data_IF_007865543085
#
_entry.id   IF_007865543085
#
_cell.length_a   1.000
_cell.length_b   1.000
_cell.length_c   1.000
_cell.angle_alpha   90.00
_cell.angle_beta   90.00
_cell.angle_gamma   90.00
#
_symmetry.space_group_name_H-M   'P 1'
#
loop_
_entity.id
_entity.type
_entity.pdbx_description
1 polymer ?
#
# COMPACT_ATOMS: atom_id res chain seq x y z
N UNK A 1 -23.65 38.94 -33.97
CA UNK A 1 -23.86 38.74 -32.25
C UNK A 1 -23.66 37.42 -31.88
N UNK A 2 -22.85 37.03 -31.76
CA UNK A 2 -22.75 35.62 -31.23
C UNK A 2 -22.92 35.04 -29.92
N UNK A 3 -23.87 34.76 -29.54
CA UNK A 3 -24.12 34.55 -28.04
C UNK A 3 -23.27 33.05 -27.69
N UNK A 4 -22.08 33.24 -26.75
CA UNK A 4 -21.42 32.62 -26.24
C UNK A 4 -22.79 31.98 -25.23
N UNK A 5 -23.44 30.60 -25.53
CA UNK A 5 -23.87 29.92 -24.35
C UNK A 5 -22.98 29.61 -23.60
N UNK A 6 -22.74 29.69 -22.29
CA UNK A 6 -22.19 29.31 -21.29
C UNK A 6 -22.48 28.04 -20.84
N UNK A 7 -22.02 27.28 -21.70
CA UNK A 7 -22.16 25.28 -21.08
C UNK A 7 -21.72 25.52 -19.51
N UNK A 8 -22.81 25.61 -18.29
CA UNK A 8 -22.40 25.43 -16.99
C UNK A 8 -22.05 24.24 -17.06
N UNK A 9 -20.84 23.47 -17.05
CA UNK A 9 -20.57 22.36 -16.59
C UNK A 9 -20.73 21.94 -15.19
N UNK A 10 -22.37 21.27 -15.12
CA UNK A 10 -22.91 20.65 -14.11
C UNK A 10 -22.09 19.29 -13.63
N UNK A 11 -21.19 19.41 -12.24
CA UNK A 11 -20.33 18.71 -11.36
C UNK A 11 -21.68 17.00 -11.75
N UNK A 12 -20.58 15.75 -12.29
CA UNK A 12 -21.37 14.66 -12.55
C UNK A 12 -21.79 14.22 -10.87
N UNK A 13 -23.12 13.71 -10.93
CA UNK A 13 -23.26 13.33 -9.42
C UNK A 13 -22.78 12.06 -8.77
N UNK A 14 -22.78 12.15 -7.82
CA UNK A 14 -22.17 11.03 -7.06
C UNK A 14 -22.56 9.67 -7.89
N UNK A 15 -23.79 9.15 -8.02
CA UNK A 15 -24.06 7.85 -8.37
C UNK A 15 -23.56 7.92 -9.95
N UNK A 16 -23.44 9.09 -11.20
CA UNK A 16 -23.11 8.95 -11.97
C UNK A 16 -21.27 9.01 -11.95
N UNK A 17 -20.77 9.48 -10.93
CA UNK A 17 -19.31 9.34 -10.58
C UNK A 17 -18.91 7.49 -10.54
N UNK A 18 -19.67 7.01 -9.43
CA UNK A 18 -19.97 5.57 -8.90
C UNK A 18 -19.81 4.55 -10.09
N UNK A 19 -21.17 4.80 -11.08
CA UNK A 19 -21.32 4.27 -12.30
C UNK A 19 -20.37 4.29 -13.32
N UNK A 20 -19.54 5.42 -13.16
CA UNK A 20 -18.26 5.71 -14.50
C UNK A 20 -17.22 4.34 -13.81
N UNK A 21 -17.28 4.80 -12.79
CA UNK A 21 -16.19 3.74 -11.89
C UNK A 21 -16.13 2.34 -12.10
N UNK A 22 -17.49 2.01 -12.23
CA UNK A 22 -18.05 0.37 -12.08
C UNK A 22 -17.55 -0.14 -13.68
N UNK A 23 -18.05 1.15 -14.69
CA UNK A 23 -17.94 0.93 -15.99
C UNK A 23 -16.54 0.67 -16.18
N UNK A 24 -15.67 1.51 -16.08
CA UNK A 24 -14.14 1.74 -16.43
C UNK A 24 -13.78 0.18 -15.77
N UNK A 25 -14.02 -0.16 -14.42
CA UNK A 25 -13.35 -1.70 -13.84
C UNK A 25 -13.89 -2.53 -14.76
N UNK A 26 -15.08 -2.92 -14.85
CA UNK A 26 -15.55 -3.53 -16.24
C UNK A 26 -15.00 -3.90 -17.45
N UNK A 27 -14.64 -2.72 -17.97
CA UNK A 27 -13.66 -2.38 -19.03
C UNK A 27 -12.30 -3.18 -18.98
N UNK A 28 -11.86 -2.80 -18.17
CA UNK A 28 -10.12 -2.89 -17.88
C UNK A 28 -9.78 -3.69 -16.43
N UNK A 29 -10.87 -4.79 -16.38
CA UNK A 29 -9.91 -5.69 -15.69
C UNK A 29 -8.54 -6.29 -15.01
N UNK A 30 -7.87 -5.83 -16.08
CA UNK A 30 -6.53 -5.99 -15.36
C UNK A 30 -5.94 -5.03 -14.54
N UNK A 31 -6.54 -4.10 -14.42
CA UNK A 31 -6.41 -2.89 -13.47
C UNK A 31 -6.39 -3.52 -12.10
N UNK A 32 -7.51 -4.77 -11.82
CA UNK A 32 -7.72 -5.52 -10.41
C UNK A 32 -6.54 -6.32 -10.13
N UNK A 33 -5.59 -6.75 -11.36
CA UNK A 33 -4.43 -7.90 -11.11
C UNK A 33 -3.79 -7.32 -10.08
N UNK A 34 -3.26 -6.08 -10.17
CA UNK A 34 -2.36 -5.65 -9.26
C UNK A 34 -2.81 -5.70 -7.67
N UNK A 35 -4.33 -4.99 -7.04
CA UNK A 35 -4.21 -5.10 -5.95
C UNK A 35 -4.55 -6.47 -6.09
N UNK A 36 -5.22 -7.38 -6.59
CA UNK A 36 -5.52 -8.52 -6.13
C UNK A 36 -4.60 -9.48 -6.14
N UNK A 37 -3.10 -9.52 -6.90
CA UNK A 37 -1.97 -10.30 -6.62
C UNK A 37 -1.41 -9.43 -5.45
N UNK A 38 -1.56 -8.58 -4.90
CA UNK A 38 -1.17 -8.05 -3.75
C UNK A 38 -1.72 -9.04 -2.50
N UNK A 39 -2.89 -8.65 -2.48
CA UNK A 39 -3.77 -9.23 -1.76
C UNK A 39 -3.95 -10.73 -1.41
N UNK A 40 -3.61 -11.87 -2.78
CA UNK A 40 -2.84 -12.92 -2.19
C UNK A 40 -1.50 -13.32 -2.08
N UNK A 41 -0.55 -12.48 -2.32
CA UNK A 41 0.56 -12.58 -1.96
C UNK A 41 0.85 -12.41 -0.04
N UNK A 42 -0.38 -11.09 0.32
CA UNK A 42 -0.40 -10.72 1.83
C UNK A 42 -1.14 -11.54 2.82
N UNK A 43 -2.03 -12.67 2.07
CA UNK A 43 -2.73 -13.83 2.80
C UNK A 43 -1.85 -15.31 2.42
N UNK A 44 -1.50 -15.29 1.38
CA UNK A 44 -0.59 -16.69 1.14
C UNK A 44 0.55 -16.72 1.28
N UNK A 45 1.83 -15.65 1.28
CA UNK A 45 2.67 -15.49 1.21
C UNK A 45 3.32 -15.52 2.33
N UNK A 46 4.64 -15.54 2.54
CA UNK A 46 5.80 -15.62 3.80
C UNK A 46 4.70 -14.54 4.77
N UNK A 47 5.09 -14.66 6.05
CA UNK A 47 4.78 -13.38 6.90
C UNK A 47 6.33 -12.88 7.08
N UNK A 48 6.45 -11.71 7.61
CA UNK A 48 8.02 -11.14 8.05
C UNK A 48 6.99 -11.10 9.80
N UNK A 49 8.05 -11.08 10.83
CA UNK A 49 6.81 -11.36 12.05
C UNK A 49 7.64 -10.07 12.59
N UNK A 50 7.06 -9.18 13.67
CA UNK A 50 7.41 -8.18 14.59
C UNK A 50 8.06 -8.41 15.88
N UNK A 51 8.13 -10.27 15.78
CA UNK A 51 8.66 -11.00 17.03
C UNK A 51 9.42 -9.84 17.48
N UNK A 52 11.18 -10.34 16.96
CA UNK A 52 12.46 -10.08 17.19
C UNK A 52 12.63 -8.35 17.30
N UNK A 53 12.11 -7.45 16.75
CA UNK A 53 12.30 -6.08 16.99
C UNK A 53 11.45 -5.73 18.37
N UNK A 54 10.46 -6.29 18.65
CA UNK A 54 9.34 -5.97 19.97
C UNK A 54 10.82 -6.73 20.91
N UNK A 55 11.12 -7.86 20.52
CA UNK A 55 12.05 -8.20 21.83
C UNK A 55 13.07 -7.71 22.00
N UNK A 56 13.45 -7.12 21.01
CA UNK A 56 15.18 -5.81 21.08
C UNK A 56 14.64 -4.71 21.78
N UNK A 57 13.75 -4.20 21.22
CA UNK A 57 13.33 -2.90 22.25
C UNK A 57 12.65 -3.25 23.84
N UNK A 58 12.13 -4.32 24.40
CA UNK A 58 11.96 -4.67 25.24
C UNK A 58 12.96 -4.65 26.00
N UNK A 59 13.83 -5.87 25.58
CA UNK A 59 15.34 -6.27 26.39
C UNK A 59 16.18 -4.95 26.83
N UNK A 60 16.51 -4.28 25.42
CA UNK A 60 16.85 -2.32 25.47
C UNK A 60 16.70 -1.44 26.49
N UNK A 61 15.18 -1.91 26.57
CA UNK A 61 14.19 -0.72 27.53
C UNK A 61 14.32 -1.33 28.78
N UNK A 62 14.43 -2.78 29.65
CA UNK A 62 13.86 -3.33 30.68
C UNK A 62 15.55 -3.19 30.89
N UNK A 63 16.56 -3.34 30.57
CA UNK A 63 17.89 -3.09 30.97
C UNK A 63 18.10 -1.91 31.28
N UNK A 64 17.62 -0.41 31.25
CA UNK A 64 17.70 0.80 31.74
C UNK A 64 16.85 1.01 33.13
N UNK A 65 16.20 0.32 33.34
CA UNK A 65 15.24 0.38 34.45
C UNK A 65 15.59 -0.65 35.50
N UNK A 66 16.06 0.37 36.95
CA UNK A 66 16.15 -0.45 38.41
C UNK A 66 16.05 -1.63 38.33
N UNK A 67 16.41 -3.01 39.04
CA UNK A 67 16.15 -3.98 39.40
C UNK A 67 14.64 -4.00 40.52
N UNK A 68 13.57 -4.77 39.88
CA UNK A 68 12.38 -4.78 40.77
C UNK A 68 11.36 -3.74 40.34
N UNK A 69 11.42 -2.86 39.65
CA UNK A 69 10.44 -1.73 39.49
C UNK A 69 8.94 -2.25 38.87
N UNK A 70 9.35 -3.21 37.49
CA UNK A 70 8.14 -3.72 36.39
C UNK A 70 8.63 -5.45 36.58
N UNK A 71 6.96 -5.88 36.94
CA UNK A 71 7.13 -7.36 36.56
C UNK A 71 5.83 -7.14 35.20
N UNK A 72 6.24 -7.00 33.92
CA UNK A 72 5.14 -6.68 33.32
C UNK A 72 5.54 -8.23 32.23
N UNK A 73 4.22 -8.64 32.53
CA UNK A 73 4.01 -10.10 31.39
C UNK A 73 3.91 -9.64 30.07
N UNK A 74 5.42 -9.92 29.60
CA UNK A 74 5.43 -9.44 27.88
C UNK A 74 4.81 -10.87 27.17
N UNK A 75 4.27 -12.07 27.35
CA UNK A 75 3.88 -12.90 26.49
C UNK A 75 2.86 -12.54 25.85
N UNK A 76 1.83 -12.20 26.43
CA UNK A 76 0.30 -11.16 25.26
C UNK A 76 0.96 -10.72 24.07
N UNK A 77 1.94 -9.53 24.48
CA UNK A 77 2.60 -8.72 23.54
C UNK A 77 3.51 -9.33 22.46
N UNK A 78 4.19 -10.33 23.05
CA UNK A 78 5.25 -11.33 22.32
C UNK A 78 3.89 -11.97 21.36
N UNK A 79 2.75 -12.52 21.58
CA UNK A 79 2.37 -12.99 20.89
C UNK A 79 1.03 -12.57 19.51
N UNK A 80 0.77 -11.45 20.48
CA UNK A 80 0.14 -10.53 19.14
C UNK A 80 1.46 -9.88 18.01
N UNK A 81 2.66 -9.24 18.53
CA UNK A 81 3.60 -9.49 17.96
C UNK A 81 4.05 -10.22 17.05
N UNK A 82 4.28 -11.71 17.07
CA UNK A 82 4.14 -12.52 15.75
C UNK A 82 2.97 -12.66 14.67
N UNK A 83 1.50 -11.74 15.23
CA UNK A 83 0.87 -12.29 14.43
C UNK A 83 1.02 -10.95 13.32
N UNK A 84 1.55 -9.82 13.61
CA UNK A 84 2.05 -8.92 13.03
C UNK A 84 2.66 -9.67 11.39
N UNK A 85 2.16 -9.00 10.16
CA UNK A 85 2.65 -9.25 9.32
C UNK A 85 3.68 -7.81 8.36
N UNK A 86 4.68 -7.65 8.43
CA UNK A 86 5.61 -6.24 7.95
C UNK A 86 5.00 -6.08 6.28
N UNK A 87 4.78 -7.17 5.60
CA UNK A 87 4.48 -6.94 4.00
C UNK A 87 3.36 -6.40 3.98
N UNK A 88 2.33 -5.92 4.78
CA UNK A 88 1.37 -5.24 4.67
C UNK A 88 1.66 -3.72 4.76
N UNK A 89 2.93 -3.51 5.10
CA UNK A 89 3.64 -2.12 4.14
C UNK A 89 3.59 -1.60 3.23
N UNK A 90 4.18 -2.94 2.14
CA UNK A 90 3.45 -2.54 0.65
C UNK A 90 2.31 -1.94 0.53
N UNK A 91 1.23 -1.83 1.53
CA UNK A 91 -0.38 -1.15 0.57
C UNK A 91 -0.34 0.36 1.52
N UNK A 92 0.30 0.42 2.13
CA UNK A 92 0.75 2.24 2.81
C UNK A 92 -0.75 2.83 2.67
N UNK A 93 -0.79 2.83 4.17
CA UNK A 93 -2.41 3.02 4.69
C UNK A 93 -3.23 4.16 3.83
N UNK A 94 -2.36 5.07 3.57
CA UNK A 94 -3.55 6.37 3.15
C UNK A 94 -2.85 6.83 1.82
N UNK A 95 -1.95 6.21 0.86
CA UNK A 95 -1.46 6.62 -0.33
C UNK A 95 -1.76 5.27 -1.32
N UNK A 96 -1.91 3.92 -0.57
CA UNK A 96 -1.25 2.73 -0.57
C UNK A 96 -2.15 2.68 -1.94
N UNK A 97 -2.09 1.51 -2.16
CA UNK A 97 -2.55 0.31 -3.46
C UNK A 97 -4.19 -0.38 -2.57
N UNK A 98 -5.36 -0.03 -3.37
CA UNK A 98 -6.32 -0.67 -2.44
C UNK A 98 -6.11 -2.25 -2.27
N UNK A 99 -6.01 -2.33 -0.66
CA UNK A 99 -5.88 -4.37 -0.25
C UNK A 99 -6.66 -4.32 0.70
N UNK A 100 -7.73 -5.49 0.59
CA UNK A 100 -8.70 -6.17 1.49
C UNK A 100 -7.82 -6.82 2.54
N UNK A 101 -6.28 -7.50 2.38
CA UNK A 101 -5.43 -8.16 3.52
C UNK A 101 -4.46 -7.44 3.69
N UNK A 102 -4.70 -6.00 4.20
CA UNK A 102 -3.57 -4.81 4.68
C UNK A 102 -3.89 -4.88 6.09
N UNK A 103 -5.17 -5.27 6.32
CA UNK A 103 -6.15 -5.25 7.51
C UNK A 103 -5.65 -6.80 8.62
N UNK A 104 -6.16 -6.56 9.59
CA UNK A 104 -6.01 -8.37 10.74
C UNK A 104 -6.10 -9.30 9.91
N UNK A 105 -5.17 -10.12 9.95
CA UNK A 105 -5.19 -11.32 8.86
C UNK A 105 -5.80 -12.69 10.00
N UNK A 106 -6.53 -13.06 9.31
CA UNK A 106 -7.77 -14.26 9.20
C UNK A 106 -6.81 -15.20 10.14
N UNK A 107 -7.72 -15.96 11.39
CA UNK A 107 -6.59 -16.56 12.23
C UNK A 107 -6.75 -18.33 11.27
N UNK A 108 -7.28 -18.32 10.19
CA UNK A 108 -7.14 -19.71 9.55
C UNK A 108 -7.11 -19.23 7.89
N UNK A 109 -5.50 -19.96 7.70
CA UNK A 109 -5.25 -19.34 6.08
C UNK A 109 -5.18 -20.58 5.52
N UNK A 110 -5.62 -20.86 4.63
CA UNK A 110 -5.72 -22.84 3.84
C UNK A 110 -4.03 -22.94 3.54
N UNK A 111 -3.32 -22.33 3.82
CA UNK A 111 -1.86 -22.61 4.12
C UNK A 111 -1.40 -21.93 5.38
N UNK A 112 -0.30 -22.86 5.69
CA UNK A 112 0.33 -22.22 7.03
C UNK A 112 1.87 -21.61 6.39
N UNK A 113 1.50 -20.16 6.51
CA UNK A 113 2.57 -19.69 5.98
C UNK A 113 3.76 -19.68 6.77
N UNK A 114 4.99 -19.34 5.65
CA UNK A 114 6.40 -19.40 6.51
C UNK A 114 6.63 -17.84 7.16
N UNK A 115 6.86 -17.87 8.84
CA UNK A 115 7.21 -17.04 9.21
C UNK A 115 8.49 -16.73 9.03
N UNK A 116 8.88 -15.77 8.92
CA UNK A 116 10.26 -15.19 8.09
C UNK A 116 10.63 -14.04 9.78
N UNK A 117 11.86 -14.12 10.52
CA UNK A 117 11.97 -13.34 11.48
C UNK A 117 12.83 -11.47 10.83
N UNK A 118 11.96 -10.51 10.78
CA UNK A 118 12.64 -9.34 10.41
C UNK A 118 14.19 -8.51 10.93
N UNK A 119 14.54 -9.43 12.27
CA UNK A 119 15.45 -8.83 12.85
C UNK A 119 15.48 -7.95 14.02
N UNK A 120 16.23 -7.29 14.52
CA UNK A 120 16.75 -6.73 15.96
C UNK A 120 15.69 -5.12 15.31
N UNK A 121 16.12 -4.24 15.80
CA UNK A 121 15.31 -2.63 15.48
C UNK A 121 15.77 -2.18 14.54
N UNK A 122 17.28 -1.70 14.13
CA UNK A 122 18.04 -1.63 12.94
C UNK A 122 17.27 -2.03 11.99
N UNK A 123 17.09 -3.19 11.69
CA UNK A 123 16.77 -3.85 10.38
C UNK A 123 15.54 -4.20 10.01
N UNK A 124 14.56 -3.91 10.94
CA UNK A 124 13.58 -3.76 10.96
C UNK A 124 13.31 -2.10 10.53
N UNK A 125 13.80 -1.16 10.91
CA UNK A 125 13.89 0.22 10.56
C UNK A 125 13.87 0.14 9.20
N UNK A 126 15.04 -0.12 8.27
CA UNK A 126 15.73 -0.50 7.33
C UNK A 126 14.01 -1.04 6.61
N UNK A 127 13.62 -2.26 6.86
CA UNK A 127 12.62 -3.12 6.29
C UNK A 127 11.50 -2.28 5.96
N UNK A 128 11.13 -1.68 7.46
CA UNK A 128 9.49 -0.41 7.24
C UNK A 128 10.07 0.85 5.89
N UNK A 129 11.51 1.34 6.23
CA UNK A 129 11.24 2.22 5.11
C UNK A 129 11.58 1.62 3.72
N UNK A 130 12.27 0.72 3.63
CA UNK A 130 12.31 -0.56 1.81
C UNK A 130 10.81 -0.68 1.82
N UNK A 131 10.07 -1.34 2.36
CA UNK A 131 8.96 -1.61 1.99
C UNK A 131 7.82 -0.86 1.54
N UNK A 132 7.70 0.79 2.00
CA UNK A 132 6.98 1.68 2.47
C UNK A 132 7.12 2.19 0.68
N UNK A 133 9.08 2.46 0.72
CA UNK A 133 9.36 3.22 -0.96
C UNK A 133 8.75 1.96 -2.17
N UNK A 134 8.75 0.92 -1.76
CA UNK A 134 8.28 -0.17 -2.75
C UNK A 134 6.59 -0.48 -2.87
N UNK A 135 5.85 0.27 -1.72
CA UNK A 135 4.63 0.09 -1.87
C UNK A 135 4.44 1.59 -2.21
N UNK A 136 4.80 2.95 -2.37
CA UNK A 136 4.54 3.96 -2.67
C UNK A 136 5.07 3.84 -4.35
N UNK A 137 5.41 2.64 -4.85
CA UNK A 137 6.38 3.08 -6.44
C UNK A 137 5.07 1.61 -7.16
N UNK A 138 4.66 0.74 -6.38
CA UNK A 138 3.18 0.00 -6.74
C UNK A 138 1.89 1.07 -6.60
N UNK A 139 1.85 1.94 -5.84
CA UNK A 139 0.73 2.97 -6.09
C UNK A 139 1.42 4.10 -7.19
N UNK A 140 2.39 4.39 -7.31
CA UNK A 140 2.48 5.15 -8.99
C UNK A 140 2.04 4.46 -9.77
N UNK A 141 2.58 3.28 -9.74
CA UNK A 141 2.39 2.52 -11.18
C UNK A 141 1.03 2.14 -11.34
N UNK A 142 0.11 1.63 -10.38
CA UNK A 142 -1.13 1.68 -9.94
C UNK A 142 -2.00 2.94 -10.50
N UNK A 143 -1.63 3.83 -9.96
CA UNK A 143 -2.65 5.52 -10.37
C UNK A 143 -2.10 5.59 -12.01
N UNK A 144 -0.68 5.25 -12.45
CA UNK A 144 -0.82 5.63 -14.10
C UNK A 144 -1.11 4.96 -14.87
N UNK A 145 -1.28 3.28 -14.33
CA UNK A 145 -2.33 2.58 -15.02
C UNK A 145 -3.69 2.71 -15.40
N UNK A 146 -4.22 3.49 -14.15
CA UNK A 146 -5.65 3.98 -14.16
C UNK A 146 -5.35 5.08 -14.96
N UNK A 147 -4.49 6.19 -14.80
CA UNK A 147 -4.65 7.46 -15.81
C UNK A 147 -4.55 6.98 -17.19
N UNK A 148 -3.84 6.02 -17.65
CA UNK A 148 -3.86 5.55 -18.82
C UNK A 148 -5.10 4.82 -19.59
N UNK A 149 -5.65 3.80 -18.85
CA UNK A 149 -7.02 3.41 -19.02
C UNK A 149 -8.07 4.41 -19.33
N UNK A 150 -8.34 5.69 -17.84
CA UNK A 150 -9.19 6.68 -18.24
C UNK A 150 -8.85 7.62 -19.77
N UNK A 151 -7.66 7.67 -19.77
CA UNK A 151 -7.24 8.53 -21.72
C UNK A 151 -7.46 7.60 -22.35
N UNK A 152 -7.35 6.04 -22.68
CA UNK A 152 -7.97 5.67 -23.70
C UNK A 152 -9.29 5.61 -23.90
N UNK A 153 -9.93 5.14 -22.82
CA UNK A 153 -11.54 5.46 -23.03
C UNK A 153 -12.35 6.96 -23.41
N UNK A 154 -11.39 8.15 -23.41
CA UNK A 154 -11.46 9.60 -23.64
C UNK A 154 -11.61 9.75 -25.20
N UNK A 155 -11.19 8.65 -26.02
CA UNK A 155 -11.09 8.49 -27.57
C UNK A 155 -10.67 10.39 -27.85
N UNK A 156 -9.62 10.84 -27.18
CA UNK A 156 -8.50 11.63 -27.42
C UNK A 156 -7.21 11.46 -28.06
N UNK A 157 -6.74 11.60 -29.35
CA UNK A 157 -5.23 11.41 -30.01
C UNK A 157 -4.21 11.66 -28.91
N UNK A 158 -4.03 10.34 -28.38
CA UNK A 158 -2.54 10.50 -28.09
C UNK A 158 -2.08 9.97 -28.60
N UNK A 159 -0.41 10.54 -28.77
CA UNK A 159 1.23 10.37 -28.64
C UNK A 159 1.19 9.10 -27.96
N UNK A 160 1.54 8.16 -29.11
CA UNK A 160 1.89 6.75 -28.28
C UNK A 160 2.43 6.87 -26.98
N UNK A 161 2.16 6.01 -26.05
CA UNK A 161 2.83 6.15 -24.65
C UNK A 161 3.87 4.85 -25.03
N UNK A 162 5.19 5.51 -25.23
CA UNK A 162 6.28 4.69 -25.58
C UNK A 162 6.58 4.44 -23.75
N UNK A 163 7.45 2.86 -23.66
CA UNK A 163 7.31 2.52 -22.03
C UNK A 163 8.46 3.64 -21.95
N UNK A 164 9.23 4.32 -21.90
CA UNK A 164 10.11 5.22 -21.44
C UNK A 164 9.29 6.32 -20.54
N UNK A 165 8.36 7.05 -21.36
CA UNK A 165 7.03 8.04 -21.21
C UNK A 165 6.56 7.41 -20.08
N UNK A 166 5.87 6.34 -19.60
CA UNK A 166 5.32 5.56 -18.65
C UNK A 166 6.37 5.43 -17.63
N UNK A 167 7.67 5.07 -17.56
CA UNK A 167 8.75 5.06 -16.80
C UNK A 167 8.87 6.42 -16.03
N UNK A 168 9.21 7.23 -16.71
CA UNK A 168 9.69 8.50 -16.19
C UNK A 168 8.30 9.58 -15.54
N UNK A 169 7.03 9.39 -15.94
CA UNK A 169 5.53 9.62 -15.04
C UNK A 169 5.44 8.58 -13.60
N UNK A 170 5.81 7.21 -13.71
CA UNK A 170 5.41 6.73 -12.73
C UNK A 170 6.93 7.08 -11.50
N UNK A 171 8.18 7.35 -12.13
CA UNK A 171 9.05 7.97 -11.33
C UNK A 171 8.47 9.26 -10.39
N UNK A 172 8.07 10.20 -11.78
CA UNK A 172 7.52 11.59 -10.91
C UNK A 172 6.84 11.59 -9.77
N UNK A 173 5.80 10.34 -10.12
CA UNK A 173 4.96 10.29 -9.44
C UNK A 173 4.99 9.86 -8.12
N UNK A 174 6.42 8.61 -7.81
CA UNK A 174 6.21 8.42 -6.80
C UNK A 174 7.44 9.26 -6.05
N UNK A 175 8.47 9.96 -6.97
CA UNK A 175 9.24 10.72 -5.82
C UNK A 175 8.20 12.00 -5.49
N UNK A 176 6.91 12.61 -5.79
CA UNK A 176 6.17 13.19 -5.36
C UNK A 176 5.60 12.46 -4.33
N UNK A 177 4.67 11.38 -4.29
CA UNK A 177 3.76 10.37 -3.36
C UNK A 177 5.42 10.18 -1.67
N UNK A 178 6.77 10.11 -2.25
CA UNK A 178 7.35 10.44 -1.45
C UNK A 178 7.48 11.97 -0.29
N UNK A 179 7.78 12.99 -1.70
CA UNK A 179 7.69 14.37 -1.03
C UNK A 179 6.61 14.67 0.37
N UNK A 180 5.29 14.01 -0.39
CA UNK A 180 4.30 13.97 0.37
C UNK A 180 4.45 13.26 1.85
N UNK A 181 4.66 12.43 1.64
CA UNK A 181 5.09 11.53 3.09
C UNK A 181 5.82 12.23 4.16
N UNK A 182 6.96 12.23 2.85
CA UNK A 182 8.17 13.35 3.91
C UNK A 182 7.49 14.44 4.89
N UNK A 183 6.42 15.51 4.45
CA UNK A 183 5.47 16.40 4.85
C UNK A 183 4.63 15.89 5.91
N UNK A 184 4.27 15.06 6.08
CA UNK A 184 3.08 14.55 7.17
C UNK A 184 4.08 13.89 8.43
#
# INVERSE_FOLDING_TARGET
>A
MVQKQGQTTTLPGVFSTLSAGFELTTRYLWLMLLPAALDLFLWLGPRLSFRAFLQDVITTSLAQLPAGVLTIDVAPLMEAAGRINHFRYLSVLLLGLPTLMAGPIPDKTPITPAVIDGGGSGAWLGLLVLFTLVGLLLTAIFYNLIAYALRRSAMTPMPPFGPARFAARTLYTWLRLIALLALL
#
